data_IF_013026291058
#
_entry.id   IF_013026291058
#
_cell.length_a   1.000
_cell.length_b   1.000
_cell.length_c   1.000
_cell.angle_alpha   90.00
_cell.angle_beta   90.00
_cell.angle_gamma   90.00
#
_symmetry.space_group_name_H-M   'P 1'
#
loop_
_entity.id
_entity.type
_entity.pdbx_description
1 polymer ?
#
# COMPACT_ATOMS: atom_id res chain seq x y z
N UNK A 1 -8.38 1.78 45.36
CA UNK A 1 -8.10 0.60 44.86
C UNK A 1 -9.39 -0.03 44.18
N UNK A 2 -10.81 -0.25 44.15
CA UNK A 2 -11.61 -0.27 43.30
C UNK A 2 -11.90 0.00 42.24
N UNK A 3 -11.47 1.53 42.30
CA UNK A 3 -12.20 2.15 41.23
C UNK A 3 -10.86 2.18 40.12
N UNK A 4 -9.58 2.06 40.30
CA UNK A 4 -7.97 1.62 39.98
C UNK A 4 -8.36 0.44 38.70
N UNK A 5 -8.82 -0.55 39.36
CA UNK A 5 -9.40 -2.10 38.74
C UNK A 5 -10.55 -1.49 37.83
N UNK A 6 -11.44 -0.55 37.73
CA UNK A 6 -12.81 -0.15 37.03
C UNK A 6 -12.38 0.51 35.71
N UNK A 7 -10.94 1.49 36.05
CA UNK A 7 -10.55 2.27 34.97
C UNK A 7 -9.63 1.17 34.29
N UNK A 8 -8.46 0.71 34.72
CA UNK A 8 -7.59 -0.48 34.35
C UNK A 8 -8.49 -1.14 33.09
N UNK A 9 -10.03 -2.06 33.61
CA UNK A 9 -10.70 -2.84 32.61
C UNK A 9 -11.63 -1.88 31.81
N UNK A 10 -11.28 -0.40 31.62
CA UNK A 10 -12.01 0.25 30.88
C UNK A 10 -11.29 0.57 29.70
N UNK A 11 -9.76 0.68 30.20
CA UNK A 11 -8.79 1.04 29.45
C UNK A 11 -8.22 -0.59 28.04
N UNK A 12 -8.50 -1.15 28.46
CA UNK A 12 -8.23 -2.67 28.08
C UNK A 12 -9.28 -3.06 26.97
N UNK A 13 -10.71 -2.54 27.20
CA UNK A 13 -11.70 -2.34 26.45
C UNK A 13 -11.68 -1.90 25.07
N UNK A 14 -10.19 -0.83 24.47
CA UNK A 14 -10.25 -0.03 23.62
C UNK A 14 -9.46 -0.20 22.68
N UNK A 15 -8.54 -1.55 22.98
CA UNK A 15 -7.43 -2.11 22.10
C UNK A 15 -7.71 -3.24 21.05
N UNK A 16 -9.63 -3.30 20.72
CA UNK A 16 -9.89 -4.28 19.29
C UNK A 16 -9.01 -2.96 17.94
N UNK A 17 -7.83 -3.61 17.57
CA UNK A 17 -7.44 -3.14 16.60
C UNK A 17 -8.28 -3.69 15.63
N UNK A 18 -8.92 -3.01 14.52
CA UNK A 18 -9.33 -3.57 13.20
C UNK A 18 -8.58 -3.75 12.48
N UNK A 19 -7.10 -3.66 12.48
CA UNK A 19 -6.21 -3.76 11.18
C UNK A 19 -5.10 -3.85 11.85
N UNK A 20 -4.23 -5.01 11.44
CA UNK A 20 -3.04 -5.22 11.98
C UNK A 20 -1.70 -5.49 10.82
N UNK A 21 -0.98 -5.11 11.51
CA UNK A 21 0.03 -6.29 10.55
C UNK A 21 0.70 -7.63 11.03
N UNK A 22 0.46 -8.13 10.17
CA UNK A 22 0.53 -9.91 10.54
C UNK A 22 1.95 -10.41 10.74
N UNK A 23 2.63 -9.52 9.53
CA UNK A 23 3.90 -10.15 8.23
C UNK A 23 4.55 -8.69 7.75
N UNK A 24 5.66 -9.23 7.57
CA UNK A 24 6.25 -8.05 6.21
C UNK A 24 7.68 -8.97 5.77
N UNK A 25 8.22 -8.58 4.28
CA UNK A 25 9.29 -8.87 3.86
C UNK A 25 10.22 -7.17 3.47
N UNK A 26 11.19 -7.45 4.15
CA UNK A 26 11.94 -5.95 2.97
C UNK A 26 13.26 -6.90 2.58
N UNK A 27 13.67 -5.88 1.42
CA UNK A 27 14.64 -6.55 0.88
C UNK A 27 15.81 -5.95 1.52
N UNK A 28 17.14 -7.30 2.23
CA UNK A 28 17.86 -7.27 2.88
C UNK A 28 19.15 -6.36 2.69
N UNK A 29 19.45 -6.33 0.93
CA UNK A 29 19.81 -5.15 0.74
C UNK A 29 19.70 -3.77 0.29
N UNK A 30 18.91 -3.89 1.11
CA UNK A 30 18.17 -2.30 0.53
C UNK A 30 18.29 -1.69 2.49
N UNK A 31 19.56 -0.98 2.80
CA UNK A 31 19.29 -0.52 4.42
C UNK A 31 18.20 0.54 4.66
N UNK A 32 17.94 1.57 3.42
CA UNK A 32 17.69 2.94 3.86
C UNK A 32 16.80 3.23 1.85
N UNK A 33 15.53 3.50 2.16
CA UNK A 33 15.05 3.84 0.54
C UNK A 33 14.43 5.55 0.79
N UNK A 34 14.36 6.48 0.11
CA UNK A 34 13.42 7.66 -0.12
C UNK A 34 12.80 8.07 -1.39
N UNK A 35 11.71 7.84 -1.74
CA UNK A 35 11.16 8.19 -2.82
C UNK A 35 10.84 9.09 -3.05
N UNK A 36 10.65 9.89 -4.34
CA UNK A 36 10.67 11.44 -4.36
C UNK A 36 9.61 10.97 -5.38
N UNK A 37 8.63 10.61 -6.02
CA UNK A 37 7.72 10.27 -6.56
C UNK A 37 6.67 9.63 -6.69
N UNK A 38 5.76 8.77 -5.59
CA UNK A 38 5.10 7.74 -5.79
C UNK A 38 3.57 7.85 -6.95
N UNK A 39 3.21 6.91 -7.13
CA UNK A 39 1.78 6.04 -7.90
C UNK A 39 1.52 5.40 -6.53
N UNK A 40 0.37 5.53 -5.96
CA UNK A 40 -0.55 5.03 -5.00
C UNK A 40 -1.72 4.17 -5.79
N UNK A 41 -1.55 2.74 -5.77
CA UNK A 41 -2.13 2.13 -6.25
C UNK A 41 -3.17 1.09 -5.26
N UNK A 42 -4.44 1.12 -5.56
CA UNK A 42 -5.57 0.22 -4.52
C UNK A 42 -6.04 -0.87 -5.48
N UNK A 43 -5.91 -2.08 -5.07
CA UNK A 43 -6.49 -3.03 -5.70
C UNK A 43 -7.92 -3.51 -4.74
N UNK A 44 -9.00 -3.01 -4.81
CA UNK A 44 -10.21 -3.54 -4.47
C UNK A 44 -11.32 -3.30 -5.21
N UNK A 45 -12.40 -4.18 -5.21
CA UNK A 45 -13.55 -4.23 -5.66
C UNK A 45 -14.36 -2.70 -5.37
N UNK A 46 -14.38 -2.47 -3.89
CA UNK A 46 -15.13 -1.46 -3.14
C UNK A 46 -14.36 -0.12 -3.82
N UNK A 47 -15.20 0.26 -4.50
CA UNK A 47 -14.68 1.46 -4.94
C UNK A 47 -14.65 3.09 -3.94
N UNK A 48 -15.78 2.98 -3.47
CA UNK A 48 -15.23 3.85 -2.57
C UNK A 48 -14.32 4.03 -1.82
N UNK A 49 -13.67 2.62 -1.16
CA UNK A 49 -12.32 2.53 0.10
C UNK A 49 -11.47 2.12 -0.89
N UNK A 50 -11.40 2.29 -2.03
CA UNK A 50 -10.19 2.45 -2.91
C UNK A 50 -9.62 4.31 -3.06
N UNK A 51 -11.03 4.32 -3.57
CA UNK A 51 -10.33 5.92 -3.72
C UNK A 51 -10.11 6.84 -2.18
N UNK A 52 -10.24 6.08 -1.32
CA UNK A 52 -10.34 6.94 0.04
C UNK A 52 -8.50 6.36 0.17
N UNK A 53 -8.38 5.75 0.05
CA UNK A 53 -7.21 4.84 0.54
C UNK A 53 -6.51 5.22 -0.31
N UNK A 54 -6.44 5.72 -1.59
CA UNK A 54 -5.61 6.32 -2.81
C UNK A 54 -5.38 7.75 -2.08
N UNK A 55 -6.41 8.50 -1.64
CA UNK A 55 -6.53 9.55 -1.73
C UNK A 55 -5.77 10.14 0.26
N UNK A 56 -5.78 9.22 1.16
CA UNK A 56 -5.49 9.31 2.49
C UNK A 56 -4.14 8.88 2.43
N UNK A 57 -3.96 7.79 1.70
CA UNK A 57 -2.52 7.80 1.83
C UNK A 57 -1.21 8.81 0.46
N UNK A 58 -1.64 9.36 -0.19
CA UNK A 58 -1.54 10.43 -1.02
C UNK A 58 -1.17 11.54 -0.01
N UNK A 59 -2.23 11.97 0.69
CA UNK A 59 -2.12 13.01 1.44
C UNK A 59 -0.80 13.22 2.73
N UNK A 60 -1.06 11.55 2.87
CA UNK A 60 0.11 11.31 3.88
C UNK A 60 1.43 11.52 3.48
N UNK A 61 1.75 11.31 2.26
CA UNK A 61 3.24 11.17 1.59
C UNK A 61 3.78 12.72 1.52
N UNK A 62 2.30 13.13 0.93
CA UNK A 62 2.81 15.12 0.12
C UNK A 62 3.16 15.61 1.61
N UNK A 63 2.52 15.17 3.16
CA UNK A 63 2.61 15.49 4.10
C UNK A 63 4.11 15.46 4.80
N UNK A 64 5.12 14.26 3.77
CA UNK A 64 6.46 14.13 4.15
C UNK A 64 7.08 14.40 2.88
N UNK A 65 6.60 15.43 2.59
CA UNK A 65 7.39 15.87 0.86
C UNK A 65 7.24 15.03 -0.21
N UNK A 66 6.89 14.17 -0.16
CA UNK A 66 6.98 13.26 -1.37
C UNK A 66 6.25 13.58 -1.86
N UNK A 67 6.46 13.43 -3.32
CA UNK A 67 5.22 13.84 -4.92
C UNK A 67 4.59 12.50 -4.86
N UNK A 68 3.19 12.66 -4.63
CA UNK A 68 2.48 11.62 -4.96
C UNK A 68 0.91 11.57 -6.00
N UNK A 69 0.68 10.58 -6.59
CA UNK A 69 -0.46 10.54 -7.42
C UNK A 69 -1.31 9.46 -7.38
N UNK A 70 -2.98 9.24 -7.43
CA UNK A 70 -3.32 8.24 -7.38
C UNK A 70 -3.84 7.53 -8.90
N UNK A 71 -3.85 6.23 -8.66
CA UNK A 71 -4.39 5.48 -9.63
C UNK A 71 -4.92 5.52 -10.36
N UNK A 72 -6.44 6.15 -9.33
CA UNK A 72 -7.53 6.66 -10.06
C UNK A 72 -7.83 7.79 -10.98
N UNK A 73 -6.55 8.80 -11.13
CA UNK A 73 -6.76 9.94 -11.75
C UNK A 73 -5.94 9.20 -12.77
N UNK A 74 -5.50 8.14 -12.94
CA UNK A 74 -4.47 7.66 -14.19
C UNK A 74 -5.60 6.98 -15.76
N UNK A 75 -5.46 7.85 -16.57
CA UNK A 75 -6.54 7.06 -17.31
C UNK A 75 -6.53 6.00 -18.16
N UNK A 76 -5.16 5.47 -18.04
CA UNK A 76 -4.67 4.42 -18.38
C UNK A 76 -5.05 3.03 -17.28
N UNK A 77 -5.25 3.85 -16.30
CA UNK A 77 -6.26 2.43 -14.76
C UNK A 77 -7.42 2.71 -15.10
N UNK A 78 -7.90 4.04 -15.07
CA UNK A 78 -9.24 4.02 -14.58
C UNK A 78 -10.16 3.49 -16.27
N UNK A 79 -9.46 3.52 -17.30
CA UNK A 79 -10.12 3.12 -18.12
C UNK A 79 -10.98 1.89 -18.43
N UNK A 80 -11.99 1.74 -17.85
CA UNK A 80 -13.21 0.60 -18.38
C UNK A 80 -12.71 -0.89 -17.77
N UNK A 81 -13.96 -1.81 -17.78
CA UNK A 81 -14.11 -3.34 -16.80
C UNK A 81 -13.20 -4.35 -17.28
N UNK A 82 -11.88 -3.60 -18.26
CA UNK A 82 -11.39 -4.56 -19.07
C UNK A 82 -9.58 -4.53 -17.95
N UNK A 83 -9.37 -6.15 -18.24
CA UNK A 83 -7.59 -6.11 -17.74
C UNK A 83 -7.01 -5.75 -18.56
N UNK A 84 -5.82 -5.34 -17.94
CA UNK A 84 -4.70 -4.72 -18.40
C UNK A 84 -4.10 -5.82 -18.86
N UNK A 85 -3.32 -5.53 -20.02
CA UNK A 85 -2.28 -6.54 -20.76
C UNK A 85 -0.56 -6.22 -20.49
N UNK A 86 0.15 -7.76 -20.64
CA UNK A 86 1.47 -6.96 -20.42
C UNK A 86 2.34 -5.76 -20.92
N UNK A 87 1.73 -5.51 -22.04
CA UNK A 87 2.14 -4.20 -22.92
C UNK A 87 1.52 -2.96 -22.72
N UNK A 88 0.49 -3.36 -22.10
CA UNK A 88 -0.08 -2.13 -21.29
C UNK A 88 0.25 -1.63 -20.09
N UNK A 89 0.70 -2.67 -19.21
CA UNK A 89 1.53 -2.43 -17.95
C UNK A 89 2.90 -2.11 -18.05
N UNK A 90 3.92 -2.54 -19.50
CA UNK A 90 4.98 -1.94 -19.75
C UNK A 90 5.29 -0.54 -20.27
N UNK A 91 3.91 0.01 -21.17
CA UNK A 91 3.55 1.35 -20.98
C UNK A 91 3.30 2.35 -20.06
N UNK A 92 2.50 1.48 -19.16
CA UNK A 92 2.41 2.04 -17.70
C UNK A 92 3.94 2.55 -17.40
N UNK A 93 4.42 1.83 -16.89
CA UNK A 93 6.11 1.55 -16.46
C UNK A 93 6.84 2.57 -16.86
N UNK A 94 6.68 2.94 -18.23
CA UNK A 94 7.56 3.79 -19.48
C UNK A 94 6.92 4.83 -19.06
N UNK A 95 5.45 5.06 -19.27
CA UNK A 95 4.89 6.57 -19.08
C UNK A 95 4.94 7.18 -17.71
N UNK A 96 4.80 6.12 -16.63
CA UNK A 96 5.59 6.56 -15.12
C UNK A 96 7.17 7.09 -14.88
N UNK A 97 7.98 6.47 -15.60
CA UNK A 97 9.47 6.61 -15.88
C UNK A 97 9.61 8.17 -16.20
N UNK A 98 8.87 8.05 -17.31
CA UNK A 98 9.11 9.28 -18.31
C UNK A 98 8.43 10.75 -17.16
N UNK A 99 7.25 10.72 -16.67
CA UNK A 99 6.34 11.29 -15.87
C UNK A 99 7.04 11.87 -14.44
N UNK A 100 8.98 11.01 -14.32
CA UNK A 100 9.42 11.47 -13.64
C UNK A 100 9.10 10.27 -11.77
N UNK A 101 8.03 8.95 -11.88
CA UNK A 101 8.15 8.21 -10.82
C UNK A 101 8.68 7.34 -10.99
N UNK A 102 9.28 7.31 -9.65
CA UNK A 102 10.48 6.14 -9.37
C UNK A 102 10.47 5.57 -8.22
N UNK A 103 8.43 5.32 -7.49
CA UNK A 103 8.27 4.64 -7.13
C UNK A 103 6.58 3.69 -6.83
N UNK A 104 5.93 2.70 -6.57
CA UNK A 104 4.84 2.14 -6.66
C UNK A 104 4.06 1.49 -5.32
N UNK A 105 3.55 2.43 -5.12
CA UNK A 105 2.74 1.90 -3.59
C UNK A 105 1.93 1.25 -4.19
N UNK A 106 1.57 -0.43 -4.05
CA UNK A 106 0.47 -1.47 -4.35
C UNK A 106 -0.18 -2.28 -3.38
N UNK A 107 -1.10 -1.80 -3.24
CA UNK A 107 -2.14 -2.90 -2.12
C UNK A 107 -3.23 -3.25 -2.43
N UNK A 108 -3.57 -4.75 -2.30
CA UNK A 108 -4.53 -5.83 -2.96
C UNK A 108 -4.94 -6.42 -2.07
N UNK A 109 -6.20 -7.08 -2.05
CA UNK A 109 -6.79 -8.04 -0.71
C UNK A 109 -6.17 -9.30 -1.68
N UNK A 110 -5.48 -9.98 -0.24
CA UNK A 110 -4.54 -11.29 -1.28
C UNK A 110 -5.58 -12.70 -0.25
N UNK A 111 -6.48 -12.87 0.07
CA UNK A 111 -7.29 -13.48 0.75
C UNK A 111 -8.16 -12.93 2.03
N UNK A 112 -9.09 -13.98 2.15
CA UNK A 112 -10.17 -13.83 3.10
C UNK A 112 -10.58 -14.99 3.70
N UNK A 113 -11.39 -15.15 5.27
CA UNK A 113 -11.31 -15.80 6.06
C UNK A 113 -12.26 -17.37 6.08
N UNK A 114 -12.68 -16.71 4.70
CA UNK A 114 -14.01 -17.96 4.34
C UNK A 114 -13.69 -18.50 3.02
N UNK A 115 -12.18 -18.23 2.78
CA UNK A 115 -11.86 -18.95 1.12
C UNK A 115 -10.43 -19.14 1.44
N UNK A 116 -9.77 -20.09 3.19
CA UNK A 116 -8.53 -20.33 3.07
C UNK A 116 -7.84 -21.38 2.43
N UNK A 117 -7.11 -20.73 1.49
CA UNK A 117 -6.40 -21.77 0.49
C UNK A 117 -5.14 -21.18 0.94
N UNK A 118 -4.76 -19.91 1.55
CA UNK A 118 -3.61 -18.96 1.58
C UNK A 118 -2.67 -19.56 2.94
N UNK A 119 -2.45 -20.67 3.91
CA UNK A 119 -1.61 -21.09 4.65
C UNK A 119 -0.80 -21.58 3.60
N UNK A 120 -1.24 -22.67 2.57
CA UNK A 120 -0.36 -24.00 2.26
C UNK A 120 0.57 -23.29 1.05
N UNK A 121 0.11 -21.76 0.27
CA UNK A 121 1.44 -21.25 -0.75
C UNK A 121 2.79 -20.72 -0.20
N UNK A 122 2.42 -20.24 1.23
CA UNK A 122 3.27 -19.05 1.49
C UNK A 122 5.04 -19.75 1.93
N UNK A 123 5.08 -20.95 1.91
CA UNK A 123 5.63 -21.71 2.45
C UNK A 123 6.83 -22.21 0.88
N UNK A 124 6.20 -22.10 -0.07
CA UNK A 124 6.92 -22.47 -1.31
C UNK A 124 7.10 -22.04 -2.21
N UNK A 125 7.34 -20.60 -2.35
CA UNK A 125 8.00 -20.05 -3.78
C UNK A 125 8.32 -18.72 -3.34
N UNK A 126 9.42 -18.50 -4.17
CA UNK A 126 10.91 -17.35 -3.65
C UNK A 126 10.08 -16.08 -4.24
N UNK A 127 8.85 -15.75 -3.46
CA UNK A 127 7.72 -14.39 -4.10
C UNK A 127 8.78 -13.08 -3.76
N UNK A 128 10.03 -13.03 -3.45
CA UNK A 128 11.07 -11.99 -2.82
C UNK A 128 11.55 -11.23 -3.99
N UNK A 129 10.94 -11.45 -5.02
CA UNK A 129 11.59 -11.30 -6.50
C UNK A 129 10.44 -10.86 -7.36
N UNK A 130 9.40 -10.96 -7.08
CA UNK A 130 7.83 -10.60 -8.01
C UNK A 130 8.27 -9.26 -8.49
N UNK A 131 7.46 -8.68 -9.87
CA UNK A 131 7.94 -7.25 -10.04
C UNK A 131 6.39 -6.87 -10.02
N UNK A 132 6.26 -5.67 -9.95
CA UNK A 132 4.80 -4.90 -10.12
C UNK A 132 4.29 -5.18 -11.01
N UNK A 133 4.56 -5.38 -12.44
CA UNK A 133 3.77 -5.54 -13.48
C UNK A 133 3.19 -7.46 -13.49
N UNK A 134 3.96 -8.23 -12.79
CA UNK A 134 3.62 -9.62 -12.32
C UNK A 134 2.43 -9.85 -11.21
N UNK A 135 2.68 -9.00 -10.38
CA UNK A 135 2.05 -8.65 -9.32
C UNK A 135 0.54 -8.18 -9.66
N UNK A 136 0.51 -6.94 -10.59
CA UNK A 136 -0.64 -6.56 -11.03
C UNK A 136 -1.39 -7.53 -11.76
N UNK A 137 -0.86 -8.27 -12.58
CA UNK A 137 -1.39 -9.21 -13.22
C UNK A 137 -2.12 -10.43 -13.09
N UNK A 138 -1.55 -10.64 -11.53
CA UNK A 138 -2.01 -11.54 -10.68
C UNK A 138 -2.97 -11.86 -10.04
N UNK A 139 -3.57 -9.83 -9.58
CA UNK A 139 -4.25 -9.40 -9.25
C UNK A 139 -5.52 -8.81 -9.33
N UNK A 140 -5.44 -8.61 -11.04
CA UNK A 140 -6.34 -7.79 -11.72
C UNK A 140 -7.66 -7.58 -11.37
N UNK A 141 -8.17 -8.84 -11.61
CA UNK A 141 -9.34 -9.94 -11.48
C UNK A 141 -10.11 -9.25 -10.51
N UNK A 142 -9.81 -8.89 -9.45
CA UNK A 142 -10.24 -8.06 -8.05
C UNK A 142 -10.39 -6.86 -8.24
N UNK A 143 -9.98 -5.87 -9.30
CA UNK A 143 -10.81 -5.12 -9.54
C UNK A 143 -11.62 -4.35 -10.39
N UNK A 144 -11.72 -5.55 -11.42
CA UNK A 144 -12.43 -5.64 -12.78
C UNK A 144 -13.67 -6.23 -12.59
N UNK A 145 -13.22 -7.15 -11.33
CA UNK A 145 -14.96 -8.00 -10.90
C UNK A 145 -15.89 -7.24 -10.23
N UNK A 146 -16.80 -7.29 -10.04
CA UNK A 146 -17.54 -6.48 -9.08
C UNK A 146 -18.24 -6.89 -8.29
N UNK A 147 -18.42 -8.66 -8.36
CA UNK A 147 -19.01 -9.67 -7.58
C UNK A 147 -17.65 -10.40 -6.90
N UNK A 148 -16.40 -9.92 -6.57
CA UNK A 148 -15.30 -10.86 -6.42
C UNK A 148 -15.44 -10.91 -4.35
N UNK A 149 -15.94 -9.93 -3.83
CA UNK A 149 -16.18 -9.95 -3.14
C UNK A 149 -17.78 -10.27 -2.09
N UNK A 150 -17.87 -11.57 -1.63
CA UNK A 150 -19.23 -11.29 -0.67
C UNK A 150 -18.63 -10.50 0.41
N UNK A 151 -19.91 -10.26 1.52
CA UNK A 151 -19.40 -9.69 2.96
C UNK A 151 -18.50 -10.70 3.97
N UNK A 152 -17.41 -10.24 4.19
CA UNK A 152 -16.40 -11.62 4.50
C UNK A 152 -16.03 -10.93 5.73
N UNK A 153 -15.96 -11.45 7.13
CA UNK A 153 -15.48 -10.86 8.66
C UNK A 153 -14.05 -10.70 8.74
N UNK A 154 -13.08 -11.06 8.09
CA UNK A 154 -11.60 -11.08 7.77
C UNK A 154 -11.41 -11.22 6.28
N UNK A 155 -10.59 -9.58 6.36
CA UNK A 155 -9.69 -9.36 5.17
C UNK A 155 -8.18 -9.76 5.14
N UNK A 156 -7.36 -10.28 4.41
CA UNK A 156 -5.78 -10.29 4.30
C UNK A 156 -5.76 -9.68 3.03
N UNK A 157 -4.85 -8.54 3.41
CA UNK A 157 -4.41 -7.53 2.62
C UNK A 157 -2.92 -7.55 2.63
N UNK A 158 -2.14 -7.67 1.45
CA UNK A 158 -0.94 -7.02 1.21
C UNK A 158 -0.73 -5.60 0.70
N UNK A 159 0.09 -4.87 1.34
CA UNK A 159 0.80 -3.76 0.36
C UNK A 159 2.49 -3.60 0.29
N UNK A 160 3.13 -3.65 -1.24
CA UNK A 160 3.73 -3.57 -1.70
C UNK A 160 4.38 -2.74 -2.00
N UNK A 161 6.21 -2.11 -1.96
CA UNK A 161 6.83 -1.24 -2.25
C UNK A 161 7.46 -1.42 -3.60
N UNK A 162 7.59 -0.85 -4.68
CA UNK A 162 8.50 -1.32 -5.84
C UNK A 162 8.75 0.09 -6.08
N UNK A 163 10.31 -0.50 -6.60
CA UNK A 163 11.11 0.69 -6.93
C UNK A 163 10.87 0.77 -8.75
N UNK A 164 10.64 1.47 -9.47
CA UNK A 164 10.50 1.79 -10.89
C UNK A 164 11.79 2.54 -11.47
N UNK A 165 12.74 1.62 -11.10
CA UNK A 165 13.96 2.11 -11.01
C UNK A 165 15.24 1.64 -12.47
N UNK A 166 15.58 2.68 -13.12
CA UNK A 166 16.39 1.88 -14.04
C UNK A 166 17.10 0.64 -14.36
N UNK A 167 17.69 0.43 -13.31
CA UNK A 167 18.08 -1.11 -12.78
C UNK A 167 17.38 -2.13 -12.48
N UNK A 168 17.44 -2.81 -12.96
CA UNK A 168 16.01 -4.18 -12.72
C UNK A 168 16.43 -4.99 -11.74
N UNK A 169 17.25 -5.16 -10.73
CA UNK A 169 18.13 -5.98 -9.65
C UNK A 169 17.20 -5.72 -8.14
N UNK A 170 16.61 -4.90 -8.36
CA UNK A 170 16.06 -4.37 -6.87
C UNK A 170 14.34 -3.68 -7.15
N UNK A 171 13.38 -4.20 -7.57
CA UNK A 171 12.49 -3.72 -7.91
C UNK A 171 11.70 -4.37 -6.87
N UNK A 172 10.85 -5.27 -5.83
CA UNK A 172 10.62 -5.14 -4.62
C UNK A 172 11.21 -4.82 -3.93
N UNK A 173 10.73 -3.69 -2.85
CA UNK A 173 11.51 -3.13 -1.38
C UNK A 173 11.26 -3.85 -0.45
N UNK A 174 9.84 -3.69 -0.22
CA UNK A 174 8.80 -3.92 0.83
C UNK A 174 7.82 -4.81 0.73
N UNK A 175 7.25 -5.60 1.86
CA UNK A 175 5.80 -6.07 1.07
C UNK A 175 5.41 -6.12 3.23
N UNK A 176 4.05 -5.89 3.16
CA UNK A 176 3.70 -5.64 4.36
C UNK A 176 2.15 -6.76 3.98
N UNK A 177 1.73 -7.65 5.39
CA UNK A 177 1.07 -8.35 5.37
C UNK A 177 -0.24 -7.46 6.48
N UNK A 178 -0.96 -7.63 6.13
CA UNK A 178 -2.25 -6.74 6.76
C UNK A 178 -3.88 -7.32 7.04
N UNK A 179 -4.07 -7.66 8.30
CA UNK A 179 -5.55 -8.36 8.64
C UNK A 179 -6.07 -7.15 9.14
N UNK A 180 -7.47 -7.56 8.18
CA UNK A 180 -8.83 -6.25 8.49
C UNK A 180 -10.08 -7.15 9.27
N UNK A 181 -10.16 -7.01 10.24
CA UNK A 181 -10.97 -7.67 11.04
C UNK A 181 -12.77 -6.17 11.27
N UNK A 182 -13.46 -7.29 10.20
CA UNK A 182 -14.88 -6.72 10.93
C UNK A 182 -15.02 -5.17 10.31
N UNK A 183 -14.76 -4.90 9.14
CA UNK A 183 -14.53 -3.59 8.37
C UNK A 183 -15.68 -2.66 8.53
N UNK A 184 -16.87 -2.83 9.28
CA UNK A 184 -17.52 -1.97 9.70
C UNK A 184 -17.84 -0.39 8.74
N UNK A 185 -16.85 0.63 9.43
CA UNK A 185 -16.71 1.87 9.24
C UNK A 185 -15.55 2.06 8.20
N UNK A 186 -15.81 1.87 6.85
CA UNK A 186 -14.81 2.32 5.66
C UNK A 186 -14.31 3.21 6.10
N UNK A 187 -14.61 4.26 6.49
CA UNK A 187 -13.69 5.78 6.64
C UNK A 187 -12.43 5.34 8.13
N UNK A 188 -12.96 4.68 8.85
CA UNK A 188 -11.99 4.16 10.15
C UNK A 188 -11.16 2.94 9.73
N UNK A 189 -11.64 1.86 8.93
CA UNK A 189 -10.51 1.08 8.36
C UNK A 189 -9.62 1.55 7.54
N UNK A 190 -9.96 2.48 6.43
CA UNK A 190 -9.03 3.08 5.87
C UNK A 190 -8.11 3.37 6.47
N UNK A 191 -8.17 4.43 7.41
CA UNK A 191 -7.33 5.42 7.87
C UNK A 191 -6.62 4.71 9.23
N UNK A 192 -6.84 3.51 9.67
CA UNK A 192 -5.79 2.65 10.04
C UNK A 192 -5.35 2.02 9.87
N UNK A 193 -5.78 1.71 8.22
CA UNK A 193 -4.44 0.92 7.06
C UNK A 193 -3.43 1.73 7.20
N UNK A 194 -4.11 2.49 6.42
CA UNK A 194 -3.16 4.19 5.78
C UNK A 194 -2.01 4.31 6.93
N UNK A 195 -2.20 4.51 8.32
CA UNK A 195 -1.69 4.94 9.44
C UNK A 195 -0.37 3.96 9.44
N UNK A 196 -0.88 2.58 9.42
CA UNK A 196 -0.17 1.15 10.01
C UNK A 196 0.66 1.15 8.44
N UNK A 197 0.50 1.67 7.53
CA UNK A 197 1.43 1.38 6.28
C UNK A 197 2.44 2.55 6.68
N UNK A 198 2.43 3.62 6.76
CA UNK A 198 3.13 4.82 6.58
C UNK A 198 4.24 4.43 7.75
N UNK A 199 3.69 4.33 9.29
CA UNK A 199 4.53 4.12 10.30
C UNK A 199 5.28 2.74 10.22
N UNK A 200 4.92 1.48 9.44
CA UNK A 200 5.84 0.82 8.99
C UNK A 200 6.82 1.15 8.07
N UNK A 201 6.58 1.89 6.74
CA UNK A 201 7.27 2.44 6.10
C UNK A 201 8.72 3.38 6.80
N UNK A 202 8.27 4.27 7.67
CA UNK A 202 8.81 5.25 8.70
C UNK A 202 10.14 4.36 9.45
N UNK A 203 9.26 3.02 10.49
CA UNK A 203 9.91 2.44 10.70
C UNK A 203 11.34 1.75 10.57
N UNK A 204 10.63 1.28 8.94
CA UNK A 204 11.74 0.50 8.40
C UNK A 204 12.55 1.64 7.57
N UNK A 205 13.25 2.55 7.68
CA UNK A 205 13.65 3.70 6.68
C UNK A 205 13.24 4.17 5.40
N UNK A 206 12.21 3.66 5.10
CA UNK A 206 11.91 3.40 3.54
C UNK A 206 10.97 4.98 3.08
N UNK A 207 10.78 5.72 4.46
CA UNK A 207 10.60 6.74 4.10
C UNK A 207 10.78 7.66 5.27
N UNK A 208 10.72 9.21 5.25
CA UNK A 208 11.14 9.60 6.21
C UNK A 208 10.06 10.52 6.86
N UNK A 209 10.08 10.21 8.53
CA UNK A 209 9.10 10.97 9.49
C UNK A 209 8.53 12.37 9.10
N UNK A 210 7.52 13.02 9.36
CA UNK A 210 7.05 14.26 9.28
C UNK A 210 7.65 15.37 9.91
N UNK A 211 8.36 16.16 9.32
CA UNK A 211 9.18 17.45 9.88
C UNK A 211 10.97 16.90 9.94
N UNK A 212 11.61 15.96 9.47
CA UNK A 212 13.05 15.73 9.37
C UNK A 212 13.26 16.69 7.85
N UNK A 213 12.46 17.19 7.12
CA UNK A 213 13.00 17.65 5.85
C UNK A 213 13.61 18.75 6.31
N UNK A 214 15.07 19.13 5.35
CA UNK A 214 15.48 20.01 5.72
C UNK A 214 14.89 21.33 5.32
N UNK A 215 14.71 22.56 5.79
CA UNK A 215 14.22 23.47 4.22
C UNK A 215 14.89 23.73 3.36
N UNK A 216 14.12 23.87 2.57
CA UNK A 216 14.38 23.79 0.92
C UNK A 216 15.46 25.00 0.19
N UNK A 217 16.38 25.26 0.40
CA UNK A 217 17.21 26.59 0.10
C UNK A 217 16.90 26.73 -1.10
N UNK A 218 16.09 27.82 -1.21
CA UNK A 218 15.62 28.53 -2.25
C UNK A 218 16.49 28.93 -3.38
N UNK A 219 17.44 28.56 -4.10
CA UNK A 219 18.26 28.90 -5.12
C UNK A 219 17.92 30.08 -4.97
N UNK A 220 18.98 31.01 -4.36
CA UNK A 220 18.72 32.95 -4.75
C UNK A 220 19.63 32.61 -6.15
N UNK A 221 18.61 32.51 -7.12
CA UNK A 221 19.05 33.43 -8.69
C UNK A 221 19.78 34.90 -8.19
N UNK A 222 20.87 34.72 -8.33
CA UNK A 222 21.95 35.93 -8.25
C UNK A 222 22.15 36.00 -9.80
N UNK A 223 21.35 36.84 -10.22
CA UNK A 223 21.22 38.06 -11.09
C UNK A 223 22.65 39.26 -11.12
#
# INVERSE_FOLDING_TARGET
>A
MRYIALILLMVMAWSCSETQLVDYWKNPDIETYSPAKVLVVGLSSNAAARLQFEDQLKTALEERGIMAARATDMANLSSGSKTLTEEALNQLEADLTDQSFDTILFSKVIGIEDKVAYKTNYEGFDETYVRFKEDFLRYQDMYYNPDYYDEYTIYHAETSMYCICPTKDRELIWKGYIDITDPREIDKTVSSYVNLVVIALEELNLIEPVGMHPPIESETLVN
#
